data_IF_594300224929
#
_entry.id   IF_594300224929
#
_cell.length_a   1.000
_cell.length_b   1.000
_cell.length_c   1.000
_cell.angle_alpha   90.00
_cell.angle_beta   90.00
_cell.angle_gamma   90.00
#
_symmetry.space_group_name_H-M   'P 1'
#
loop_
_entity.id
_entity.type
_entity.pdbx_description
1 polymer ?
#
# COMPACT_ATOMS: atom_id res chain seq x y z
N UNK A 1 23.52 1.60 -13.38
CA UNK A 1 23.26 2.38 -13.12
C UNK A 1 23.96 2.98 -11.80
N UNK A 2 24.75 4.03 -11.58
CA UNK A 2 24.98 4.68 -10.46
C UNK A 2 24.39 5.29 -9.46
N UNK A 3 23.87 4.78 -8.49
CA UNK A 3 23.11 5.80 -7.59
C UNK A 3 24.01 7.01 -7.06
N UNK A 4 24.08 7.91 -6.95
CA UNK A 4 25.16 8.81 -6.50
C UNK A 4 24.04 9.51 -4.90
N UNK A 5 23.65 10.02 -5.25
CA UNK A 5 22.43 10.35 -3.83
C UNK A 5 21.55 9.59 -4.00
N UNK A 6 20.77 8.52 -2.95
CA UNK A 6 20.09 7.91 -2.09
C UNK A 6 19.07 8.79 -1.78
N UNK A 7 18.98 10.40 -1.21
CA UNK A 7 18.09 10.74 -0.54
C UNK A 7 16.84 11.05 -1.19
N UNK A 8 17.36 11.06 -2.69
CA UNK A 8 15.91 11.61 -3.21
C UNK A 8 15.89 11.24 -5.02
N UNK A 9 15.44 10.32 -5.27
CA UNK A 9 14.98 9.46 -6.30
C UNK A 9 13.32 9.38 -6.99
N UNK A 10 13.37 9.63 -8.09
CA UNK A 10 12.17 9.10 -9.05
C UNK A 10 12.92 8.44 -10.31
N UNK A 11 11.82 7.32 -10.03
CA UNK A 11 12.21 6.07 -11.22
C UNK A 11 10.76 6.09 -12.14
N UNK A 12 10.37 6.44 -13.41
CA UNK A 12 9.49 5.83 -13.92
C UNK A 12 9.67 4.83 -14.95
N UNK A 13 8.65 3.97 -14.05
CA UNK A 13 8.72 3.00 -14.84
C UNK A 13 7.30 3.15 -16.27
N UNK A 14 8.36 3.18 -17.49
CA UNK A 14 7.13 3.53 -19.17
C UNK A 14 6.85 2.62 -19.47
N UNK A 15 5.49 2.27 -19.18
CA UNK A 15 4.62 0.85 -19.03
C UNK A 15 3.47 1.96 -20.05
N UNK A 16 3.23 2.78 -21.48
CA UNK A 16 2.35 3.39 -22.09
C UNK A 16 1.16 3.98 -20.76
N UNK A 17 -0.09 3.41 -21.52
CA UNK A 17 -1.10 4.13 -20.20
C UNK A 17 -0.94 3.48 -18.79
N UNK A 18 0.15 2.59 -18.52
CA UNK A 18 0.14 1.74 -17.32
C UNK A 18 1.38 2.47 -16.83
N UNK A 19 1.91 3.27 -16.99
CA UNK A 19 3.40 4.10 -16.37
C UNK A 19 3.17 4.04 -14.88
N UNK A 20 4.27 4.14 -13.96
CA UNK A 20 3.98 4.45 -12.69
C UNK A 20 5.26 4.96 -12.08
N UNK A 21 5.65 5.22 -11.28
CA UNK A 21 6.87 6.54 -10.45
C UNK A 21 7.34 4.78 -9.08
N UNK A 22 8.92 5.31 -9.13
CA UNK A 22 9.27 4.82 -8.28
C UNK A 22 9.90 5.88 -7.86
N UNK A 23 9.25 6.26 -6.14
CA UNK A 23 10.06 6.94 -5.50
C UNK A 23 11.50 6.83 -4.01
N UNK A 24 12.32 7.48 -4.45
CA UNK A 24 13.76 6.84 -3.15
C UNK A 24 13.68 8.14 -2.58
N UNK A 25 12.89 8.44 -1.42
CA UNK A 25 13.20 9.93 -0.69
C UNK A 25 13.13 9.21 0.66
N UNK A 26 14.07 9.86 1.20
CA UNK A 26 14.32 9.84 2.97
C UNK A 26 13.02 10.75 3.41
N UNK A 27 12.19 10.23 4.46
CA UNK A 27 11.06 10.33 4.59
C UNK A 27 9.87 10.50 3.84
N UNK A 28 9.68 10.41 3.34
CA UNK A 28 8.63 9.96 1.77
C UNK A 28 7.45 9.06 2.58
N UNK A 29 7.01 8.11 3.61
CA UNK A 29 6.58 8.05 4.53
C UNK A 29 5.88 8.59 5.03
N UNK A 30 6.18 9.50 5.65
CA UNK A 30 5.54 10.70 6.62
C UNK A 30 4.68 11.73 5.87
N UNK A 31 4.95 11.41 4.32
CA UNK A 31 4.40 12.94 3.33
C UNK A 31 3.76 12.25 2.35
N UNK A 32 2.79 11.18 2.63
CA UNK A 32 2.12 10.29 1.57
C UNK A 32 1.20 11.44 0.52
N UNK A 33 0.86 12.35 1.23
CA UNK A 33 -0.15 13.03 0.32
C UNK A 33 1.05 14.15 -0.75
N UNK A 34 1.99 13.78 -0.77
CA UNK A 34 3.15 14.68 -1.82
C UNK A 34 2.76 13.68 -3.53
N UNK A 35 2.65 12.34 -2.86
CA UNK A 35 2.95 11.70 -3.65
C UNK A 35 1.26 10.94 -4.84
N UNK A 36 0.11 10.76 -3.77
CA UNK A 36 -1.36 10.33 -4.15
C UNK A 36 -2.02 11.17 -2.90
N UNK A 37 -3.44 11.02 -3.44
CA UNK A 37 -4.63 11.65 -2.71
C UNK A 37 -5.24 10.96 -2.06
N UNK A 38 -4.55 11.35 -0.68
CA UNK A 38 -5.29 10.77 0.66
C UNK A 38 -6.15 10.98 1.22
N UNK A 39 -6.70 12.78 1.10
CA UNK A 39 -7.91 13.52 1.98
C UNK A 39 -9.30 13.08 1.96
N UNK A 40 -9.44 12.47 0.33
CA UNK A 40 -10.88 13.00 0.08
C UNK A 40 -11.25 11.08 -0.84
N UNK A 41 -10.98 10.16 0.20
CA UNK A 41 -10.77 8.90 -0.34
C UNK A 41 -10.86 8.36 0.92
N UNK A 42 -11.37 6.77 1.42
CA UNK A 42 -10.91 5.94 1.67
C UNK A 42 -9.37 5.43 1.66
N UNK A 43 -8.66 5.33 2.63
CA UNK A 43 -7.08 4.09 2.44
C UNK A 43 -7.17 3.15 3.31
N UNK A 44 -7.40 2.17 2.77
CA UNK A 44 -7.05 0.21 3.53
C UNK A 44 -5.32 0.18 3.38
N UNK A 45 -4.95 0.50 4.53
CA UNK A 45 -3.40 0.25 4.88
C UNK A 45 -3.40 -1.38 5.03
N UNK A 46 -2.50 -1.99 4.07
CA UNK A 46 -2.29 -3.66 4.59
C UNK A 46 -1.16 -3.37 4.76
N UNK A 47 -0.38 -4.34 5.94
CA UNK A 47 0.70 -4.97 6.96
C UNK A 47 0.44 -6.30 6.71
N UNK A 48 1.79 -6.71 7.15
CA UNK A 48 2.15 -7.49 7.83
C UNK A 48 2.73 -7.69 9.00
N UNK A 49 2.40 -8.79 10.47
CA UNK A 49 2.61 -8.67 11.40
C UNK A 49 4.49 -8.89 11.55
N UNK A 50 5.48 -8.82 10.44
CA UNK A 50 6.71 -8.78 10.46
C UNK A 50 7.23 -7.51 10.04
N UNK A 51 6.23 -5.95 9.86
CA UNK A 51 6.17 -4.98 9.55
C UNK A 51 6.16 -4.08 11.03
N UNK A 52 7.23 -3.10 11.49
CA UNK A 52 7.07 -2.52 12.38
C UNK A 52 5.36 -1.53 12.50
N UNK A 53 4.62 -1.78 13.35
CA UNK A 53 3.46 -1.35 13.28
C UNK A 53 3.48 0.25 13.26
N UNK A 54 4.65 1.02 13.29
CA UNK A 54 4.57 2.31 13.68
C UNK A 54 4.74 2.54 12.07
N UNK A 55 4.82 1.94 11.10
CA UNK A 55 5.12 2.32 9.74
C UNK A 55 4.13 2.51 9.04
N UNK A 56 3.07 1.57 9.16
CA UNK A 56 1.27 1.15 8.96
C UNK A 56 0.44 2.65 9.79
N UNK A 57 1.12 2.86 10.63
CA UNK A 57 0.05 3.87 11.32
C UNK A 57 0.83 5.29 11.34
N UNK A 58 2.25 5.40 10.55
CA UNK A 58 2.79 6.43 10.06
C UNK A 58 1.60 6.89 8.98
N UNK A 59 1.47 5.74 8.10
CA UNK A 59 0.97 5.94 6.58
C UNK A 59 -0.90 6.22 7.34
N UNK A 60 -1.64 4.99 8.21
CA UNK A 60 -2.68 6.19 8.41
C UNK A 60 -3.05 7.05 9.04
N UNK A 61 -2.07 7.62 9.80
CA UNK A 61 -2.29 8.87 10.60
C UNK A 61 -2.20 10.39 9.48
N UNK A 62 -1.92 9.78 8.21
CA UNK A 62 -2.04 10.81 7.16
C UNK A 62 -3.55 10.95 6.49
N UNK A 63 -4.23 9.79 6.93
CA UNK A 63 -5.59 9.52 5.96
C UNK A 63 -6.37 9.88 6.56
N UNK A 64 -7.68 10.97 6.87
CA UNK A 64 -8.79 11.69 7.36
C UNK A 64 -9.90 9.76 7.66
N UNK A 65 -10.04 9.25 6.90
CA UNK A 65 -10.81 7.88 6.51
C UNK A 65 -9.82 6.91 6.35
N UNK A 66 -9.34 5.88 7.20
CA UNK A 66 -8.65 4.81 6.53
C UNK A 66 -8.86 3.66 7.77
N UNK A 67 -8.25 2.15 7.25
CA UNK A 67 -7.67 1.40 8.45
C UNK A 67 -6.87 0.57 8.29
N UNK A 68 -6.27 0.33 9.00
CA UNK A 68 -5.15 -0.87 9.03
C UNK A 68 -5.06 -2.17 9.51
N UNK A 69 -4.97 -3.09 8.86
CA UNK A 69 -5.45 -4.68 8.40
C UNK A 69 -4.15 -5.37 7.92
N UNK A 70 -3.70 -5.79 9.29
CA UNK A 70 -2.57 -6.88 9.58
C UNK A 70 -2.97 -8.50 9.07
N UNK A 71 -2.07 -8.88 8.29
CA UNK A 71 -2.01 -9.99 7.69
C UNK A 71 -0.80 -10.76 8.60
N UNK A 72 -0.95 -12.56 8.55
CA UNK A 72 0.37 -13.26 9.07
C UNK A 72 1.36 -13.15 8.47
N UNK A 73 2.92 -12.45 8.72
CA UNK A 73 3.69 -12.47 7.95
C UNK A 73 4.40 -13.77 7.12
N UNK A 74 4.78 -14.08 5.86
CA UNK A 74 5.40 -14.73 5.61
C UNK A 74 4.66 -15.21 4.00
N UNK A 75 5.16 -16.03 3.19
CA UNK A 75 4.67 -16.50 2.09
C UNK A 75 3.39 -17.65 2.29
N UNK A 76 2.89 -17.89 3.56
CA UNK A 76 2.31 -18.60 3.74
C UNK A 76 0.87 -17.95 3.87
N UNK A 77 0.95 -16.18 3.89
CA UNK A 77 -0.37 -15.77 4.02
C UNK A 77 -0.84 -15.56 2.03
N UNK A 78 -0.05 -15.86 1.10
CA UNK A 78 0.17 -15.93 -0.46
C UNK A 78 -1.19 -16.80 -0.59
N UNK A 79 -2.31 -17.14 -0.08
CA UNK A 79 -2.89 -18.07 -0.12
C UNK A 79 -4.96 -17.85 -0.25
N UNK A 80 -5.75 -18.02 -0.85
CA UNK A 80 -7.09 -17.54 -0.97
C UNK A 80 -7.70 -17.50 0.31
N UNK A 81 -7.64 -18.04 0.99
CA UNK A 81 -8.11 -18.03 2.53
C UNK A 81 -8.10 -16.13 2.74
N UNK A 82 -6.50 -15.75 2.81
CA UNK A 82 -6.11 -14.39 3.62
C UNK A 82 -6.55 -13.85 2.65
N UNK A 83 -5.93 -13.98 1.19
CA UNK A 83 -7.18 -13.01 -0.05
C UNK A 83 -8.66 -12.23 0.34
N UNK A 84 -9.64 -13.73 0.45
CA UNK A 84 -10.11 -13.40 0.85
C UNK A 84 -11.49 -12.95 2.24
N UNK A 85 -9.99 -13.24 3.30
CA UNK A 85 -10.00 -12.17 4.44
C UNK A 85 -9.86 -11.08 4.43
N UNK A 86 -8.48 -10.35 3.48
CA UNK A 86 -8.64 -9.19 2.88
C UNK A 86 -10.13 -8.31 2.15
N UNK A 87 -10.11 -9.36 1.10
CA UNK A 87 -11.55 -8.56 0.37
C UNK A 87 -12.47 -8.45 1.21
N UNK A 88 -13.22 -9.34 2.33
CA UNK A 88 -13.99 -9.45 3.15
C UNK A 88 -13.83 -8.13 4.24
N UNK A 89 -12.75 -7.67 4.71
CA UNK A 89 -12.32 -6.68 5.18
C UNK A 89 -12.91 -4.86 4.17
N UNK A 90 -11.59 -5.18 3.33
CA UNK A 90 -12.43 -3.85 2.06
C UNK A 90 -13.84 -3.46 2.19
N UNK A 91 -14.42 -4.71 1.90
CA UNK A 91 -15.80 -4.62 1.93
C UNK A 91 -16.70 -4.15 3.37
N UNK A 92 -15.98 -4.30 4.03
CA UNK A 92 -16.27 -3.81 5.84
C UNK A 92 -15.99 -2.43 5.87
N UNK A 93 -14.85 -2.16 5.71
CA UNK A 93 -14.85 -0.55 5.19
C UNK A 93 -15.32 -0.12 4.65
N UNK A 94 -15.85 -0.20 3.41
CA UNK A 94 -17.49 0.13 2.79
C UNK A 94 -16.49 0.86 1.30
N UNK A 95 -15.03 0.31 1.03
CA UNK A 95 -14.57 1.23 -0.02
C UNK A 95 -15.13 0.40 -1.43
N UNK A 96 -14.80 1.62 -2.20
CA UNK A 96 -15.61 1.54 -3.72
C UNK A 96 -14.29 1.52 -4.71
N UNK A 97 -14.33 1.88 -5.64
CA UNK A 97 -13.40 1.68 -7.14
C UNK A 97 -12.58 3.64 -6.91
N UNK A 98 -12.65 4.16 -6.33
CA UNK A 98 -12.31 5.34 -6.29
C UNK A 98 -11.17 5.54 -4.91
N UNK A 99 -12.01 4.73 -4.39
CA UNK A 99 -10.69 4.35 -2.16
C UNK A 99 -9.05 3.66 -3.39
N UNK A 100 -8.46 3.84 -1.79
CA UNK A 100 -7.13 3.47 -1.74
C UNK A 100 -6.55 2.34 -1.41
N UNK A 101 -5.68 1.70 -2.18
CA UNK A 101 -5.06 0.60 -0.96
C UNK A 101 -3.76 0.94 -0.59
N UNK A 102 -2.87 0.83 0.20
CA UNK A 102 -1.72 1.17 0.55
C UNK A 102 -1.10 0.01 0.89
N UNK A 103 -0.04 -1.03 0.19
CA UNK A 103 0.54 -1.53 0.88
C UNK A 103 1.57 -1.33 1.87
N UNK A 104 2.12 -1.57 2.95
CA UNK A 104 3.67 -1.39 3.62
C UNK A 104 3.78 -2.72 3.98
N UNK A 105 5.27 -2.96 3.54
CA UNK A 105 5.74 -4.09 3.48
C UNK A 105 6.77 -4.91 2.56
N UNK A 106 7.33 -5.65 2.75
CA UNK A 106 7.88 -6.69 1.97
C UNK A 106 7.27 -6.98 0.59
N UNK A 107 7.68 -8.52 0.10
CA UNK A 107 7.17 -8.81 -1.50
C UNK A 107 5.34 -9.51 -1.22
N UNK A 108 5.14 -10.01 0.34
CA UNK A 108 4.05 -10.46 0.47
C UNK A 108 2.89 -10.19 0.65
N UNK A 109 3.41 -8.65 1.08
CA UNK A 109 2.28 -7.61 1.58
C UNK A 109 2.12 -6.89 -0.32
N UNK A 110 2.75 -6.30 -0.88
CA UNK A 110 2.48 -5.80 -1.96
C UNK A 110 1.92 -6.53 -2.99
N UNK A 111 2.16 -8.22 -2.94
CA UNK A 111 1.83 -9.20 -4.10
C UNK A 111 0.61 -9.26 -3.78
N UNK A 112 0.07 -9.59 -2.56
CA UNK A 112 -1.27 -9.65 -1.93
C UNK A 112 -2.38 -8.73 -2.18
N UNK A 113 -1.47 -7.38 -1.23
CA UNK A 113 -2.30 -5.96 -1.52
C UNK A 113 -2.93 -5.78 -3.24
N UNK A 114 -2.10 -5.42 -4.37
CA UNK A 114 -2.35 -5.45 -5.91
C UNK A 114 -2.98 -6.23 -6.74
N UNK A 115 -2.93 -7.46 -6.00
CA UNK A 115 -4.13 -8.81 -6.49
C UNK A 115 -5.53 -7.96 -6.09
N UNK A 116 -5.72 -7.94 -4.65
CA UNK A 116 -6.86 -7.62 -4.07
C UNK A 116 -7.20 -6.26 -4.39
N UNK A 117 -6.24 -5.52 -4.46
CA UNK A 117 -6.60 -4.00 -5.77
C UNK A 117 -6.71 -4.28 -6.92
N UNK A 118 -6.22 -5.33 -7.84
CA UNK A 118 -7.30 -5.45 -8.93
C UNK A 118 -8.38 -6.31 -9.17
N UNK A 119 -8.65 -6.78 -8.28
CA UNK A 119 -9.67 -8.01 -8.05
C UNK A 119 -11.41 -7.32 -7.22
N UNK A 120 -10.90 -6.69 -6.46
CA UNK A 120 -11.82 -5.24 -5.96
C UNK A 120 -12.48 -4.25 -6.91
N UNK A 121 -14.16 -5.36 -6.76
CA UNK A 121 -14.89 -4.25 -7.94
C UNK A 121 -14.35 -4.22 -8.83
#
# INVERSE_FOLDING_TARGET
>A
MKIKDVRSMKLTMQLKSRSYDIILKAGCLANLHQFTNVANRKVFVLTDSGVPAEYAQTVAAQCPDSTVYTIPRGEGSKCLKVYGQVLQAMLAFGMDRKDLLVSVGGGVVGDLGGFCAASYM
#
